data_IF_532358158694
#
_entry.id   IF_532358158694
#
_cell.length_a   1.000
_cell.length_b   1.000
_cell.length_c   1.000
_cell.angle_alpha   90.00
_cell.angle_beta   90.00
_cell.angle_gamma   90.00
#
_symmetry.space_group_name_H-M   'P 1'
#
loop_
_entity.id
_entity.type
_entity.pdbx_description
1 polymer ?
#
# COMPACT_ATOMS: atom_id res chain seq x y z
N UNK A 1 -7.16 -12.97 12.13
CA UNK A 1 -7.98 -11.79 11.20
C UNK A 1 -8.20 -12.59 9.60
N UNK A 2 -9.55 -12.19 8.83
CA UNK A 2 -9.53 -12.60 7.53
C UNK A 2 -9.49 -11.61 6.91
N UNK A 3 -8.55 -11.02 5.70
CA UNK A 3 -8.42 -10.53 4.75
C UNK A 3 -8.98 -11.06 3.80
N UNK A 4 -9.61 -10.53 3.00
CA UNK A 4 -10.16 -10.62 1.40
C UNK A 4 -9.77 -9.89 0.90
N UNK A 5 -9.21 -10.15 -0.67
CA UNK A 5 -9.14 -9.02 -1.67
C UNK A 5 -10.05 -9.11 -2.72
N UNK A 6 -11.17 -8.26 -2.50
CA UNK A 6 -12.48 -8.48 -3.23
C UNK A 6 -12.57 -7.96 -4.62
N UNK A 7 -11.21 -7.24 -5.10
CA UNK A 7 -11.00 -6.73 -6.28
C UNK A 7 -9.72 -7.16 -7.09
N UNK A 8 -9.63 -8.58 -8.26
CA UNK A 8 -8.63 -9.22 -8.49
C UNK A 8 -7.88 -8.55 -9.88
N UNK A 9 -8.26 -7.20 -10.38
CA UNK A 9 -7.63 -6.61 -11.35
C UNK A 9 -7.56 -5.14 -10.98
N UNK A 10 -6.89 -4.60 -11.39
CA UNK A 10 -6.40 -3.18 -11.15
C UNK A 10 -7.42 -2.14 -12.02
N UNK A 11 -8.17 -1.34 -11.41
CA UNK A 11 -9.45 -0.26 -12.18
C UNK A 11 -9.27 0.96 -11.13
N UNK A 12 -9.27 1.43 -12.37
CA UNK A 12 -9.79 3.02 -11.77
C UNK A 12 -8.62 3.89 -10.99
N UNK A 13 -7.20 3.01 -11.68
CA UNK A 13 -6.09 3.90 -9.86
C UNK A 13 -5.78 3.14 -9.09
N UNK A 14 -6.88 2.21 -8.77
CA UNK A 14 -6.84 0.96 -7.84
C UNK A 14 -5.78 -0.21 -8.20
N UNK A 15 -5.41 -0.76 -7.03
CA UNK A 15 -4.12 -1.92 -6.98
C UNK A 15 -5.21 -2.91 -6.92
N UNK A 16 -5.43 -2.74 -5.38
CA UNK A 16 -6.53 -3.49 -4.74
C UNK A 16 -7.58 -3.23 -3.88
N UNK A 17 -9.07 -3.62 -3.72
CA UNK A 17 -9.86 -3.53 -3.04
C UNK A 17 -10.29 -4.53 -2.18
N UNK A 18 -9.90 -4.21 -0.64
CA UNK A 18 -10.21 -5.48 0.52
C UNK A 18 -10.79 -5.34 1.69
N UNK A 19 -11.32 -6.60 2.19
CA UNK A 19 -12.13 -6.41 3.52
C UNK A 19 -11.27 -7.15 4.72
N UNK A 20 -11.09 -6.03 5.61
CA UNK A 20 -10.63 -7.10 6.80
C UNK A 20 -11.51 -7.54 7.88
N UNK A 21 -11.91 -8.26 8.18
CA UNK A 21 -12.52 -8.84 9.70
C UNK A 21 -11.33 -9.59 10.83
N UNK A 22 -11.95 -9.33 11.85
CA UNK A 22 -11.59 -10.60 12.66
C UNK A 22 -12.47 -10.78 13.25
N UNK A 23 -12.28 -12.22 14.13
CA UNK A 23 -13.67 -12.66 15.08
C UNK A 23 -13.16 -12.59 16.74
N UNK A 24 -11.62 -12.16 16.64
CA UNK A 24 -11.22 -11.94 18.03
C UNK A 24 -10.55 -10.83 18.07
N UNK A 25 -9.96 -9.94 19.47
CA UNK A 25 -9.34 -8.99 19.67
C UNK A 25 -8.05 -9.18 19.64
N UNK A 26 -7.68 -8.64 18.51
CA UNK A 26 -6.22 -9.20 18.21
C UNK A 26 -5.21 -7.56 17.27
N UNK A 27 -3.83 -7.60 17.49
CA UNK A 27 -3.26 -6.60 16.44
C UNK A 27 -2.83 -7.15 15.35
N UNK A 28 -2.83 -6.62 14.37
CA UNK A 28 -2.56 -6.93 12.88
C UNK A 28 -1.54 -6.30 12.32
N UNK A 29 -0.65 -6.74 11.94
CA UNK A 29 0.65 -6.15 11.42
C UNK A 29 0.72 -5.59 10.37
N UNK A 30 0.45 -3.86 9.89
CA UNK A 30 0.49 -3.49 8.53
C UNK A 30 2.21 -3.43 8.21
N UNK A 31 2.48 -3.99 7.09
CA UNK A 31 4.13 -3.67 6.58
C UNK A 31 3.93 -2.95 5.30
N UNK A 32 4.75 -2.25 5.73
CA UNK A 32 5.57 -0.68 4.41
C UNK A 32 5.12 -1.47 3.22
N UNK A 33 4.74 -0.98 1.69
CA UNK A 33 4.40 -1.34 0.77
C UNK A 33 4.48 -0.25 -0.06
N UNK A 34 5.00 1.22 0.17
CA UNK A 34 4.86 2.29 -0.60
C UNK A 34 3.27 2.57 -1.54
N UNK A 35 2.48 2.17 -0.70
CA UNK A 35 1.20 2.44 -1.46
C UNK A 35 0.72 3.86 -0.22
N UNK A 36 -0.17 3.97 -0.97
CA UNK A 36 -1.96 4.95 0.11
C UNK A 36 -2.70 4.07 -0.08
N UNK A 37 -4.08 4.22 1.14
CA UNK A 37 -5.02 3.39 1.04
C UNK A 37 -6.46 4.35 1.72
N UNK A 38 -7.56 4.28 0.85
CA UNK A 38 -8.24 5.01 1.36
C UNK A 38 -9.58 4.01 2.05
N UNK A 39 -9.54 3.73 3.49
CA UNK A 39 -10.03 2.85 4.15
C UNK A 39 -11.17 3.38 5.05
N UNK A 40 -12.39 2.96 4.58
CA UNK A 40 -13.37 2.42 5.63
C UNK A 40 -13.80 1.89 6.85
N UNK A 41 -13.25 2.55 8.07
CA UNK A 41 -13.81 1.62 9.51
C UNK A 41 -15.38 1.31 9.65
N UNK A 42 -15.77 0.54 9.92
CA UNK A 42 -17.05 0.32 9.60
C UNK A 42 -17.64 -0.32 11.55
N UNK A 43 -18.30 -0.23 11.74
CA UNK A 43 -19.32 -1.17 13.08
C UNK A 43 -19.62 -2.57 12.55
N UNK A 44 -18.98 -3.33 12.58
CA UNK A 44 -19.47 -4.84 12.37
C UNK A 44 -20.42 -5.80 13.07
N UNK A 45 -20.89 -4.96 13.89
CA UNK A 45 -22.04 -5.62 15.02
C UNK A 45 -23.27 -4.58 14.32
N UNK A 46 -23.05 -3.93 14.19
CA UNK A 46 -24.52 -2.93 13.50
C UNK A 46 -25.15 -3.93 11.79
N UNK A 47 -26.78 -3.65 12.16
CA UNK A 47 -26.91 -4.14 11.08
C UNK A 47 -28.42 -3.04 10.62
N UNK A 48 -28.16 -2.20 9.25
CA UNK A 48 -27.03 -2.36 8.28
C UNK A 48 -25.84 -2.43 9.15
N UNK A 49 -24.36 -2.25 8.54
CA UNK A 49 -22.85 -2.50 9.02
C UNK A 49 -23.32 -0.51 8.97
N UNK A 50 -22.29 -0.03 9.65
CA UNK A 50 -22.62 1.35 9.92
C UNK A 50 -21.14 1.86 9.57
N UNK A 51 -20.77 2.69 8.67
CA UNK A 51 -18.92 3.16 8.75
C UNK A 51 -19.03 4.36 10.06
N UNK A 52 -17.87 4.03 10.39
CA UNK A 52 -17.70 4.93 11.63
C UNK A 52 -16.51 6.27 10.97
N UNK A 53 -15.73 5.95 10.41
CA UNK A 53 -14.67 6.82 9.93
C UNK A 53 -14.08 5.97 8.24
N UNK A 54 -13.75 7.32 7.09
CA UNK A 54 -12.98 7.40 6.07
C UNK A 54 -11.37 7.65 6.81
N UNK A 55 -10.44 6.53 6.65
CA UNK A 55 -9.20 7.08 6.77
C UNK A 55 -8.37 7.24 5.56
N UNK A 56 -7.46 8.19 4.93
CA UNK A 56 -6.59 7.87 4.42
C UNK A 56 -5.19 8.46 4.58
N UNK A 57 -4.61 6.78 4.44
CA UNK A 57 -3.66 6.52 5.00
C UNK A 57 -2.30 6.75 3.99
N UNK A 58 -1.18 7.38 4.15
CA UNK A 58 -0.01 7.60 3.32
C UNK A 58 0.99 6.32 3.34
N UNK A 59 2.28 6.31 2.63
CA UNK A 59 3.54 5.62 2.89
C UNK A 59 4.14 5.44 3.69
N UNK A 60 4.10 4.36 4.69
CA UNK A 60 5.05 4.02 5.24
C UNK A 60 6.44 3.63 5.50
N UNK A 61 6.94 3.77 5.96
CA UNK A 61 8.87 3.51 6.38
C UNK A 61 8.83 2.54 7.39
N UNK A 62 8.10 2.00 8.15
CA UNK A 62 7.85 1.19 9.03
C UNK A 62 7.00 0.07 9.44
N UNK A 63 6.64 -0.90 9.99
CA UNK A 63 5.63 -1.37 10.34
C UNK A 63 4.57 -0.55 11.39
N UNK A 64 3.47 -0.60 11.20
CA UNK A 64 2.56 -0.22 12.21
C UNK A 64 1.54 -1.14 12.43
N UNK A 65 1.32 -1.25 14.15
CA UNK A 65 0.03 -2.41 14.48
C UNK A 65 -1.16 -1.84 14.84
N UNK A 66 -2.71 -2.36 13.74
CA UNK A 66 -3.72 -2.03 13.62
C UNK A 66 -4.53 -3.14 14.65
N UNK A 67 -4.90 -2.16 15.78
CA UNK A 67 -6.00 -3.22 16.53
C UNK A 67 -7.07 -3.61 15.60
N UNK A 68 -7.76 -5.05 15.55
CA UNK A 68 -8.65 -5.52 15.58
C UNK A 68 -9.66 -5.85 16.29
N UNK A 69 -11.10 -5.70 16.03
CA UNK A 69 -12.18 -6.51 16.80
C UNK A 69 -12.76 -7.09 16.05
N UNK A 70 -13.95 -8.16 16.95
CA UNK A 70 -15.09 -8.38 15.85
C UNK A 70 -16.12 -7.43 16.33
N UNK A 71 -15.82 -5.97 16.51
CA UNK A 71 -17.18 -5.10 16.54
C UNK A 71 -16.71 -3.77 15.40
N UNK A 72 -15.32 -4.63 14.95
CA UNK A 72 -14.56 -3.47 13.85
C UNK A 72 -14.43 -4.06 12.61
N UNK A 73 -14.72 -3.50 11.33
CA UNK A 73 -14.43 -3.96 10.66
C UNK A 73 -13.66 -2.88 9.42
N UNK A 74 -13.14 -3.24 8.51
CA UNK A 74 -12.18 -2.60 7.58
C UNK A 74 -12.62 -2.62 6.11
N UNK A 75 -12.99 -1.58 5.26
CA UNK A 75 -13.11 -2.06 3.43
C UNK A 75 -11.67 -1.48 3.47
N UNK A 76 -11.09 -1.42 2.34
CA UNK A 76 -9.93 -0.56 2.09
C UNK A 76 -9.57 -0.80 0.23
N UNK A 77 -9.77 0.72 -0.27
CA UNK A 77 -8.76 0.73 -1.40
C UNK A 77 -7.80 1.40 -1.44
N UNK A 78 -6.89 0.38 -2.21
CA UNK A 78 -5.32 0.54 -2.21
C UNK A 78 -5.18 1.41 -3.69
N UNK A 79 -4.29 2.55 -3.49
CA UNK A 79 -4.23 3.47 -4.91
C UNK A 79 -3.13 2.72 -5.22
N UNK A 80 -3.11 2.79 -6.93
CA UNK A 80 -1.84 2.69 -7.54
C UNK A 80 -0.98 3.50 -6.82
N UNK A 81 0.24 3.44 -7.18
CA UNK A 81 1.69 4.70 -6.88
C UNK A 81 0.88 5.75 -8.21
N UNK A 82 1.03 7.27 -7.85
CA UNK A 82 0.51 7.95 -8.86
C UNK A 82 -0.67 8.64 -8.73
N UNK A 83 -1.98 7.98 -8.76
CA UNK A 83 -3.04 7.83 -8.34
C UNK A 83 -3.40 8.92 -7.42
N UNK A 84 -2.69 9.16 -6.21
CA UNK A 84 -3.26 9.65 -4.95
C UNK A 84 -3.45 11.31 -5.71
N UNK A 85 -3.36 11.87 -5.67
CA UNK A 85 -3.04 13.49 -6.88
C UNK A 85 -4.14 13.14 -7.36
N UNK A 86 -4.56 12.84 -8.39
CA UNK A 86 -5.93 12.82 -8.92
C UNK A 86 -7.07 11.98 -8.42
N UNK A 87 -7.00 11.30 -7.48
CA UNK A 87 -7.77 10.84 -6.74
C UNK A 87 -8.22 11.89 -5.33
N UNK A 88 -7.40 12.49 -4.89
CA UNK A 88 -7.68 13.02 -3.81
C UNK A 88 -6.66 14.26 -3.58
N UNK A 89 -6.10 14.97 -4.64
CA UNK A 89 -5.35 15.96 -4.69
C UNK A 89 -4.37 16.20 -3.83
N UNK A 90 -3.57 14.87 -3.40
CA UNK A 90 -2.99 14.42 -2.19
C UNK A 90 -1.62 14.18 -2.77
N UNK A 91 -0.60 14.71 -2.24
CA UNK A 91 0.92 14.86 -2.59
C UNK A 91 1.20 13.60 -1.37
N UNK A 92 1.52 12.42 -1.36
CA UNK A 92 1.59 11.16 -0.73
C UNK A 92 2.72 11.48 0.59
N UNK A 93 3.63 12.13 -0.03
CA UNK A 93 4.97 13.08 0.64
C UNK A 93 4.35 13.71 2.17
N UNK A 94 3.35 13.96 1.96
CA UNK A 94 2.50 14.97 3.30
C UNK A 94 2.20 13.76 4.50
N UNK A 95 2.16 12.33 4.15
CA UNK A 95 1.68 11.65 5.16
C UNK A 95 2.54 10.45 5.38
N UNK A 96 3.59 10.52 4.87
CA UNK A 96 4.13 9.35 5.67
C UNK A 96 4.33 9.28 6.82
N UNK A 97 4.53 8.04 6.64
CA UNK A 97 4.05 7.48 8.87
C UNK A 97 2.69 8.00 8.92
N UNK A 98 2.07 8.28 8.07
CA UNK A 98 0.85 9.02 8.30
C UNK A 98 -0.70 8.84 8.48
N UNK A 99 -1.81 8.99 8.50
CA UNK A 99 -2.87 9.43 8.31
C UNK A 99 -3.65 10.43 8.62
N UNK A 100 -5.11 10.44 7.71
CA UNK A 100 -6.18 12.05 8.36
C UNK A 100 -7.37 10.80 8.12
N UNK A 101 -7.63 11.46 9.15
CA UNK A 101 -9.74 10.58 9.58
C UNK A 101 -10.74 11.57 9.75
N UNK A 102 -11.82 10.82 9.77
CA UNK A 102 -12.89 11.29 10.41
C UNK A 102 -13.47 12.73 9.61
N UNK A 103 -14.08 13.85 10.84
CA UNK A 103 -14.11 15.32 10.06
C UNK A 103 -13.03 15.46 9.21
N UNK A 104 -12.15 15.71 9.87
CA UNK A 104 -10.85 16.36 9.17
C UNK A 104 -10.26 15.73 7.75
N UNK A 105 -10.52 14.34 6.85
CA UNK A 105 -10.62 13.66 5.76
C UNK A 105 -11.99 13.90 5.17
N UNK A 106 -12.88 14.33 5.80
CA UNK A 106 -14.15 15.08 5.06
C UNK A 106 -14.46 16.26 5.10
N UNK A 107 -13.41 17.28 5.33
CA UNK A 107 -13.70 18.47 5.36
C UNK A 107 -12.68 19.05 4.22
N UNK A 108 -11.53 17.90 3.87
CA UNK A 108 -10.14 17.79 2.97
C UNK A 108 -10.62 17.50 2.07
N UNK A 109 -11.73 16.54 2.26
CA UNK A 109 -12.11 15.52 0.76
C UNK A 109 -14.28 15.31 0.81
N UNK A 110 -14.69 16.29 0.58
CA UNK A 110 -15.98 15.95 0.64
C UNK A 110 -16.41 15.05 0.37
N UNK A 111 -15.64 14.77 -1.38
CA UNK A 111 -16.18 13.16 -1.97
C UNK A 111 -16.22 12.05 -1.50
N UNK A 112 -15.50 12.03 -0.55
CA UNK A 112 -15.47 10.60 0.66
C UNK A 112 -17.02 10.53 1.44
N UNK A 113 -18.15 11.78 1.41
CA UNK A 113 -18.93 11.63 2.10
C UNK A 113 -20.15 10.66 2.28
N UNK A 114 -20.44 9.70 0.38
CA UNK A 114 -21.11 8.72 0.28
C UNK A 114 -20.50 7.76 0.56
N UNK A 115 -19.09 7.44 1.20
CA UNK A 115 -18.44 6.63 2.02
C UNK A 115 -19.26 5.93 3.08
N UNK A 116 -19.70 7.15 4.06
CA UNK A 116 -20.32 6.89 5.43
C UNK A 116 -21.60 6.78 5.56
N UNK A 117 -22.75 6.36 4.21
CA UNK A 117 -23.62 5.86 4.05
C UNK A 117 -24.14 4.20 4.60
N UNK A 118 -25.20 4.03 5.70
CA UNK A 118 -25.09 2.40 6.20
C UNK A 118 -25.16 1.39 4.81
N UNK A 119 -24.41 0.21 5.02
CA UNK A 119 -24.35 -0.39 3.91
C UNK A 119 -24.46 -2.30 4.51
N UNK A 120 -25.25 -3.17 3.78
CA UNK A 120 -25.53 -4.14 3.56
C UNK A 120 -24.74 -4.86 4.54
N UNK A 121 -23.56 -5.06 3.85
CA UNK A 121 -22.15 -5.79 3.68
C UNK A 121 -21.18 -5.23 3.18
N UNK A 122 -19.94 -5.41 3.33
CA UNK A 122 -19.12 -4.90 3.31
C UNK A 122 -18.48 -5.29 1.85
N UNK A 123 -19.42 -6.05 0.84
CA UNK A 123 -19.30 -5.38 -0.33
C UNK A 123 -19.63 -4.26 -0.91
N UNK A 124 -21.04 -3.94 -0.59
CA UNK A 124 -21.68 -2.79 -0.87
C UNK A 124 -20.72 -1.28 -0.47
N UNK A 125 -19.85 -1.75 0.44
CA UNK A 125 -18.86 -0.62 0.66
C UNK A 125 -17.92 -0.83 -0.06
N UNK A 126 -17.47 -2.22 -0.32
CA UNK A 126 -16.06 -1.76 -1.46
C UNK A 126 -16.60 -1.57 -3.20
N UNK A 127 -17.80 -2.04 -3.15
CA UNK A 127 -18.59 -1.29 -4.44
C UNK A 127 -18.32 0.44 -4.41
N UNK A 128 -18.97 1.04 -3.33
CA UNK A 128 -18.83 2.48 -3.28
C UNK A 128 -17.31 3.08 -3.48
N UNK A 129 -16.39 2.54 -2.82
CA UNK A 129 -15.09 2.93 -3.25
C UNK A 129 -14.58 2.95 -4.20
N UNK A 130 -15.22 1.79 -5.01
CA UNK A 130 -14.96 1.20 -6.58
C UNK A 130 -15.76 2.94 -7.80
N UNK A 131 -16.98 2.85 -7.61
CA UNK A 131 -17.94 4.14 -8.04
C UNK A 131 -16.95 5.53 -7.44
N UNK A 132 -16.68 5.85 -6.59
CA UNK A 132 -16.26 6.57 -6.00
C UNK A 132 -14.88 6.84 -6.83
N UNK A 133 -13.62 6.00 -6.23
CA UNK A 133 -12.44 6.11 -7.45
C UNK A 133 -12.78 6.11 -8.91
N UNK A 134 -13.49 5.98 -9.54
CA UNK A 134 -14.00 5.82 -11.04
C UNK A 134 -14.89 7.53 -11.26
N UNK A 135 -15.33 7.96 -10.45
CA UNK A 135 -16.11 9.22 -10.68
C UNK A 135 -14.46 10.08 -10.28
N UNK A 136 -13.96 9.85 -9.42
CA UNK A 136 -12.76 11.03 -9.17
C UNK A 136 -11.80 10.71 -10.03
N UNK A 137 -11.60 9.70 -11.22
CA UNK A 137 -10.54 9.96 -12.36
C UNK A 137 -11.33 10.08 -13.63
N UNK A 138 -12.31 10.15 -13.51
CA UNK A 138 -13.30 10.63 -14.59
C UNK A 138 -13.71 12.07 -14.88
N UNK A 139 -13.47 12.54 -12.82
CA UNK A 139 -13.09 14.25 -13.13
C UNK A 139 -12.50 14.91 -13.16
N UNK A 140 -11.36 13.69 -12.78
CA UNK A 140 -9.80 14.98 -12.71
C UNK A 140 -8.90 14.77 -14.31
N UNK A 141 -9.80 14.02 -15.17
CA UNK A 141 -9.50 13.70 -16.64
C UNK A 141 -8.06 12.94 -16.84
N UNK A 142 -7.90 12.11 -15.76
CA UNK A 142 -6.41 11.78 -15.95
C UNK A 142 -5.70 10.73 -16.75
N UNK A 143 -4.98 11.39 -16.95
CA UNK A 143 -4.13 10.33 -18.22
C UNK A 143 -2.32 9.45 -17.28
N UNK A 144 -2.58 8.25 -17.36
CA UNK A 144 -1.06 8.34 -16.57
C UNK A 144 -0.01 8.43 -17.33
N UNK A 145 0.87 8.72 -16.80
CA UNK A 145 2.53 8.74 -17.74
C UNK A 145 2.93 7.42 -17.75
N UNK A 146 3.50 7.56 -19.34
CA UNK A 146 3.88 6.25 -19.71
C UNK A 146 5.19 5.89 -19.22
N UNK A 147 6.30 7.36 -19.15
CA UNK A 147 7.45 6.42 -18.48
C UNK A 147 7.23 6.13 -16.88
N UNK A 148 6.43 7.03 -16.23
CA UNK A 148 6.24 6.62 -14.32
C UNK A 148 5.94 5.37 -14.37
N UNK A 149 4.84 4.63 -15.39
CA UNK A 149 4.31 3.34 -15.31
C UNK A 149 5.70 2.75 -15.78
N UNK A 150 6.48 2.75 -16.86
CA UNK A 150 7.57 1.73 -16.97
C UNK A 150 8.76 2.03 -15.70
N UNK A 151 8.99 2.91 -15.16
CA UNK A 151 9.87 3.40 -13.88
C UNK A 151 9.40 2.46 -12.99
N UNK A 152 8.17 2.43 -12.41
CA UNK A 152 7.46 1.34 -11.35
C UNK A 152 8.05 0.41 -11.62
N UNK A 153 7.40 -0.04 -13.04
CA UNK A 153 6.98 -1.61 -13.08
C UNK A 153 9.03 -2.25 -13.53
N UNK A 154 9.60 -1.44 -14.00
CA UNK A 154 11.35 -1.94 -13.74
C UNK A 154 11.48 -1.95 -12.04
N UNK A 155 11.23 -1.15 -11.40
CA UNK A 155 11.05 -1.43 -9.92
C UNK A 155 10.55 -2.37 -9.12
N UNK A 156 9.51 -2.49 -9.46
CA UNK A 156 8.92 -4.03 -9.11
C UNK A 156 9.61 -5.40 -9.48
N UNK A 157 9.61 -4.76 -11.19
CA UNK A 157 10.30 -6.23 -11.81
C UNK A 157 11.86 -6.51 -11.11
N UNK A 158 12.37 -5.46 -10.68
CA UNK A 158 13.57 -5.90 -10.12
C UNK A 158 13.88 -6.55 -8.55
N UNK A 159 12.98 -6.72 -7.86
CA UNK A 159 12.74 -6.61 -6.48
C UNK A 159 13.25 -5.49 -5.84
N UNK A 160 13.10 -4.08 -6.38
CA UNK A 160 14.53 -2.97 -5.85
C UNK A 160 15.83 -2.88 -5.71
N UNK A 161 16.63 -3.90 -6.80
CA UNK A 161 17.37 -4.34 -6.94
C UNK A 161 18.47 -2.94 -8.18
N UNK A 162 17.40 -2.48 -8.65
CA UNK A 162 17.66 -1.69 -9.81
C UNK A 162 18.28 -0.25 -9.26
N UNK A 163 19.49 -0.02 -9.90
CA UNK A 163 20.15 1.62 -9.30
C UNK A 163 19.53 2.47 -10.25
N UNK A 164 19.64 3.64 -10.01
CA UNK A 164 18.52 5.21 -10.57
C UNK A 164 19.25 5.39 -11.55
N UNK A 165 20.87 5.36 -11.83
CA UNK A 165 21.85 5.48 -12.38
C UNK A 165 21.50 4.64 -13.77
N UNK A 166 21.20 3.75 -13.78
CA UNK A 166 20.70 2.28 -14.94
C UNK A 166 19.47 2.74 -15.07
N UNK A 167 19.02 2.72 -14.72
CA UNK A 167 16.74 3.08 -14.88
C UNK A 167 16.74 4.25 -15.48
N UNK A 168 17.61 5.52 -15.35
CA UNK A 168 17.75 6.74 -16.01
C UNK A 168 18.34 6.69 -17.26
N UNK A 169 19.26 5.74 -17.26
CA UNK A 169 20.24 5.07 -18.43
C UNK A 169 19.03 4.71 -20.22
N UNK A 170 18.48 3.84 -19.27
CA UNK A 170 17.63 2.80 -20.14
C UNK A 170 16.38 3.70 -20.95
N UNK A 171 16.11 4.62 -19.95
CA UNK A 171 14.69 5.36 -20.32
C UNK A 171 15.40 7.03 -20.54
N UNK A 172 16.73 7.50 -21.40
CA UNK A 172 17.49 7.97 -21.67
C UNK A 172 16.89 9.83 -21.33
N UNK A 173 16.70 9.45 -19.51
CA UNK A 173 15.99 10.64 -18.91
C UNK A 173 17.40 10.73 -17.90
N UNK A 174 17.03 11.85 -17.19
CA UNK A 174 18.69 12.47 -16.10
C UNK A 174 18.09 11.27 -14.39
N UNK A 175 19.01 11.43 -13.66
CA UNK A 175 18.66 10.81 -12.64
C UNK A 175 17.44 11.17 -12.01
N UNK A 176 18.02 12.84 -11.89
CA UNK A 176 16.85 13.79 -11.13
C UNK A 176 15.52 13.66 -11.46
N UNK A 177 15.30 12.89 -13.11
CA UNK A 177 13.63 13.18 -13.49
C UNK A 177 13.37 11.75 -12.77
N UNK A 178 13.89 10.29 -12.78
CA UNK A 178 13.88 9.35 -12.18
C UNK A 178 13.13 9.32 -10.65
N UNK A 179 14.10 10.16 -9.87
CA UNK A 179 13.74 10.62 -8.45
C UNK A 179 12.91 11.45 -8.44
N UNK A 180 12.44 12.63 -8.95
CA UNK A 180 11.25 13.76 -8.91
C UNK A 180 9.94 12.40 -9.18
N UNK A 181 9.84 11.79 -10.29
CA UNK A 181 8.33 11.48 -10.74
C UNK A 181 8.38 9.91 -9.79
N UNK A 182 9.49 9.05 -9.26
CA UNK A 182 9.28 8.07 -8.08
C UNK A 182 8.83 8.42 -6.69
N UNK A 183 9.40 10.01 -6.27
CA UNK A 183 9.18 10.76 -4.88
C UNK A 183 7.25 11.57 -5.16
N UNK A 184 7.55 11.89 -6.40
CA UNK A 184 5.55 12.32 -6.83
C UNK A 184 4.83 11.09 -6.91
N UNK A 185 4.99 10.01 -7.14
CA UNK A 185 4.32 9.22 -7.79
C UNK A 185 3.95 8.11 -5.72
N UNK A 186 5.32 8.04 -5.07
CA UNK A 186 4.99 7.23 -4.34
C UNK A 186 5.47 7.79 -2.88
N UNK A 187 5.27 8.97 -2.59
CA UNK A 187 5.76 10.01 -1.56
C UNK A 187 7.06 9.78 -0.70
N UNK A 188 7.89 8.77 -1.22
CA UNK A 188 8.93 8.19 -0.59
C UNK A 188 10.34 8.55 -1.74
N UNK A 189 11.47 8.63 -0.86
CA UNK A 189 12.86 8.60 -1.50
C UNK A 189 13.36 7.21 -2.17
N UNK A 190 13.24 7.29 -3.38
CA UNK A 190 13.37 5.64 -4.05
C UNK A 190 14.81 4.62 -3.58
N UNK A 191 15.71 5.32 -2.66
CA UNK A 191 16.13 4.38 -1.76
C UNK A 191 15.28 3.95 -0.92
N UNK A 192 14.35 4.36 -0.31
CA UNK A 192 13.37 3.83 0.49
C UNK A 192 12.83 2.88 0.07
N UNK A 193 11.71 3.02 -1.47
CA UNK A 193 10.82 2.41 -1.92
C UNK A 193 12.01 1.06 -2.39
N UNK A 194 12.88 1.39 -2.92
CA UNK A 194 14.04 0.13 -3.40
C UNK A 194 14.47 -0.68 -2.27
N UNK A 195 15.03 -0.51 -1.16
CA UNK A 195 14.59 -0.81 0.75
C UNK A 195 13.15 -1.67 0.77
N UNK A 196 12.20 -1.24 0.66
CA UNK A 196 10.79 -2.16 0.68
C UNK A 196 10.72 -3.16 -0.12
N UNK A 197 10.78 -2.84 -1.46
CA UNK A 197 10.67 -3.75 -2.49
C UNK A 197 11.61 -5.36 -2.34
N UNK A 198 13.04 -5.15 -2.15
CA UNK A 198 13.86 -5.60 -1.40
C UNK A 198 13.78 -6.83 -0.27
N UNK A 199 12.65 -6.08 0.87
CA UNK A 199 12.63 -6.90 1.88
C UNK A 199 11.26 -7.58 1.40
N UNK A 200 10.15 -7.33 0.88
CA UNK A 200 9.35 -7.94 0.43
C UNK A 200 9.35 -8.98 -0.82
N UNK A 201 10.87 -8.68 -1.22
CA UNK A 201 11.21 -9.61 -2.16
C UNK A 201 12.20 -10.66 -1.34
N UNK A 202 13.10 -10.60 -0.77
CA UNK A 202 13.26 -11.47 0.58
C UNK A 202 12.43 -12.11 1.12
N UNK A 203 10.90 -11.67 2.17
CA UNK A 203 10.07 -12.26 2.29
C UNK A 203 9.40 -13.49 1.37
N UNK A 204 9.02 -13.03 0.40
CA UNK A 204 9.08 -14.07 -0.86
C UNK A 204 9.85 -15.25 -0.82
N UNK A 205 11.18 -14.84 -1.21
CA UNK A 205 11.68 -16.36 -0.60
C UNK A 205 11.82 -16.76 0.29
N UNK A 206 11.96 -16.64 1.25
CA UNK A 206 12.23 -16.99 2.44
C UNK A 206 10.89 -18.00 2.92
N UNK A 207 9.75 -17.01 2.53
CA UNK A 207 8.36 -18.29 2.76
C UNK A 207 7.54 -18.92 1.47
N UNK A 208 7.73 -18.66 0.60
CA UNK A 208 7.31 -19.36 -0.21
C UNK A 208 8.18 -20.29 -1.24
N UNK A 209 9.84 -20.31 -1.30
CA UNK A 209 10.55 -21.13 -1.35
C UNK A 209 11.44 -21.33 -0.62
N UNK A 210 11.25 -21.26 0.87
CA UNK A 210 11.78 -21.72 2.02
C UNK A 210 13.77 -21.55 2.11
N UNK A 211 14.18 -20.61 1.20
CA UNK A 211 15.36 -20.47 1.36
C UNK A 211 15.93 -19.77 2.43
N UNK A 212 17.32 -19.80 3.47
CA UNK A 212 18.30 -19.94 4.14
C UNK A 212 17.81 -18.28 4.13
N UNK A 213 18.05 -17.81 5.00
CA UNK A 213 18.31 -16.48 5.61
C UNK A 213 19.56 -15.31 4.67
N UNK A 214 20.33 -16.62 4.67
CA UNK A 214 21.77 -16.30 3.63
C UNK A 214 21.61 -16.02 2.37
N UNK A 215 20.79 -17.30 1.93
CA UNK A 215 20.26 -17.28 0.28
C UNK A 215 19.41 -16.36 0.20
N UNK A 216 18.49 -15.83 0.85
CA UNK A 216 17.13 -15.28 0.55
C UNK A 216 18.09 -13.38 0.25
N UNK A 217 19.09 -13.36 1.43
CA UNK A 217 19.92 -12.19 1.46
C UNK A 217 20.67 -11.52 0.41
N UNK A 218 20.97 -12.63 -0.58
CA UNK A 218 22.20 -12.36 -1.47
C UNK A 218 20.84 -12.29 -3.19
N UNK A 219 20.23 -13.13 -2.92
CA UNK A 219 18.91 -13.30 -4.25
C UNK A 219 18.20 -11.96 -4.06
N UNK A 220 17.72 -11.53 -2.73
CA UNK A 220 17.43 -9.97 -2.85
C UNK A 220 17.91 -9.13 -3.06
N UNK A 221 19.07 -9.15 -3.27
CA UNK A 221 20.20 -7.74 -3.43
C UNK A 221 20.72 -7.01 -1.65
N UNK A 222 20.55 -7.87 -1.05
CA UNK A 222 21.36 -7.23 0.36
C UNK A 222 22.99 -7.74 0.48
N UNK A 223 23.86 -6.77 1.05
CA UNK A 223 25.16 -7.02 1.09
C UNK A 223 25.61 -8.10 1.38
N UNK A 224 24.46 -8.47 2.77
CA UNK A 224 24.60 -9.65 3.64
C UNK A 224 23.51 -10.21 4.45
N UNK A 225 23.74 -10.98 4.99
CA UNK A 225 22.18 -11.32 6.22
C UNK A 225 22.14 -10.29 7.27
N UNK A 226 23.00 -9.83 7.81
CA UNK A 226 23.07 -8.97 8.52
C UNK A 226 22.53 -7.44 8.38
N UNK A 227 22.78 -7.35 7.05
CA UNK A 227 22.02 -6.18 6.55
C UNK A 227 20.29 -6.41 6.07
N UNK A 228 20.20 -7.49 5.83
CA UNK A 228 18.80 -7.96 5.39
C UNK A 228 18.18 -8.05 7.17
N UNK A 229 18.98 -8.06 8.31
CA UNK A 229 18.75 -8.55 9.34
C UNK A 229 18.18 -7.06 10.01
N UNK A 230 18.95 -5.99 9.81
CA UNK A 230 18.26 -4.35 10.51
C UNK A 230 17.46 -3.99 9.30
N UNK A 231 17.21 -4.03 7.80
CA UNK A 231 16.00 -4.24 7.40
C UNK A 231 14.69 -4.53 7.47
N UNK A 232 14.71 -5.74 7.60
CA UNK A 232 13.41 -6.72 8.61
C UNK A 232 12.83 -6.06 9.77
N UNK A 233 14.12 -6.07 10.84
CA UNK A 233 13.92 -5.34 12.21
C UNK A 233 13.25 -3.82 11.97
N UNK A 234 13.85 -3.05 10.88
CA UNK A 234 13.47 -1.64 10.92
C UNK A 234 12.10 -1.98 9.89
N UNK A 235 11.41 -2.60 9.16
CA UNK A 235 10.05 -2.50 8.63
C UNK A 235 9.43 -3.64 8.64
N UNK A 236 9.93 -4.58 9.53
CA UNK A 236 8.65 -5.41 9.61
C UNK A 236 8.43 -5.69 11.37
N UNK A 237 9.44 -5.29 11.97
CA UNK A 237 9.95 -5.36 13.51
C UNK A 237 10.30 -6.73 14.31
N UNK A 238 10.43 -7.79 13.03
CA UNK A 238 11.12 -9.15 13.47
C UNK A 238 12.21 -9.54 12.89
N UNK A 239 13.11 -10.34 12.96
CA UNK A 239 14.22 -11.11 12.16
C UNK A 239 13.51 -11.76 10.85
N UNK A 240 14.60 -12.24 9.85
CA UNK A 240 14.53 -13.48 8.85
C UNK A 240 13.51 -14.44 9.80
N UNK A 241 14.75 -15.20 10.58
CA UNK A 241 14.40 -16.57 11.30
C UNK A 241 13.21 -16.56 12.47
N UNK A 242 12.60 -15.20 13.15
CA UNK A 242 11.32 -15.47 13.61
C UNK A 242 10.71 -14.65 13.19
N UNK A 243 9.79 -14.86 11.92
CA UNK A 243 8.89 -14.24 11.17
C UNK A 243 7.72 -14.67 11.99
N UNK A 244 6.40 -13.83 12.09
CA UNK A 244 4.91 -14.18 12.48
C UNK A 244 4.55 -14.57 11.31
N UNK A 245 3.68 -15.28 11.65
CA UNK A 245 2.72 -15.67 10.45
C UNK A 245 1.87 -14.20 9.96
N UNK A 246 2.20 -13.78 8.68
CA UNK A 246 1.70 -12.62 8.18
C UNK A 246 1.35 -13.04 6.78
N UNK A 247 -0.13 -12.20 6.46
CA UNK A 247 -1.31 -11.83 5.37
C UNK A 247 -0.28 -11.22 4.48
N UNK A 248 0.50 -11.70 3.45
CA UNK A 248 1.12 -11.22 2.51
C UNK A 248 -0.04 -10.76 1.77
N UNK A 249 0.15 -9.30 1.45
CA UNK A 249 -0.24 -8.44 0.35
C UNK A 249 0.34 -8.53 -0.76
N UNK A 250 0.24 -8.98 -1.87
CA UNK A 250 0.43 -9.04 -3.36
C UNK A 250 0.83 -7.74 -3.83
N UNK A 251 2.02 -6.85 -3.97
CA UNK A 251 2.53 -5.74 -3.80
C UNK A 251 2.66 -5.88 -5.79
N UNK A 252 2.01 -5.53 -6.59
CA UNK A 252 1.75 -4.97 -8.09
C UNK A 252 2.68 -4.07 -8.47
N UNK A 253 3.02 -3.76 -9.67
CA UNK A 253 3.81 -2.60 -10.20
C UNK A 253 2.71 -1.98 -10.93
#
# INVERSE_FOLDING_TARGET
MRYLELLTAPQHGLEAVWLSLSARAEHYRVLPDGRCDVIVQFDASARPLRPIAVLIAGPATRFYDVAHGPEIGFVGARLRPGYAAPLLDLEPSSLVDGHVGGEAALARWPALRPLYAPAQDGHEIAARLLAWAAERIAAARFQPDGLLRDLLGSFHGAGGRLRIHDTAARHQVSERTVQRLLREAIGLPPKTFANILQFHHALRLLSEQRLSPAEAALQAGFADQAHMSRVFRRLGGFTPGRRPELTLVNIRG
#
